data_IF_642354048091
#
_entry.id   IF_642354048091
#
_cell.length_a   1.000
_cell.length_b   1.000
_cell.length_c   1.000
_cell.angle_alpha   90.00
_cell.angle_beta   90.00
_cell.angle_gamma   90.00
#
_symmetry.space_group_name_H-M   'P 1'
#
loop_
_entity.id
_entity.type
_entity.pdbx_description
1 polymer ?
#
# COMPACT_ATOMS: atom_id res chain seq x y z
N UNK A 1 -4.72 -17.52 -14.33
CA UNK A 1 -3.96 -18.29 -13.21
C UNK A 1 -4.24 -16.99 -12.13
N UNK A 2 -4.45 -17.29 -11.01
CA UNK A 2 -4.93 -16.00 -10.40
C UNK A 2 -3.81 -15.81 -9.02
N UNK A 3 -3.10 -13.78 -8.92
CA UNK A 3 -1.86 -14.37 -8.19
C UNK A 3 -2.05 -13.00 -6.52
N UNK A 4 -1.41 -13.44 -5.89
CA UNK A 4 -1.80 -12.18 -4.86
C UNK A 4 -0.19 -11.39 -4.59
N UNK A 5 -0.37 -10.19 -4.41
CA UNK A 5 1.17 -9.34 -4.27
C UNK A 5 1.35 -8.97 -2.82
N UNK A 6 2.60 -9.48 -2.66
CA UNK A 6 3.26 -8.70 -1.37
C UNK A 6 3.70 -8.00 -1.64
N UNK A 7 4.01 -6.51 -1.39
CA UNK A 7 4.77 -5.46 -1.58
C UNK A 7 5.76 -4.74 -0.77
N UNK A 8 6.67 -5.33 -0.12
CA UNK A 8 6.72 -4.06 0.58
C UNK A 8 8.06 -3.03 -0.10
N UNK A 9 7.86 -1.75 0.75
CA UNK A 9 8.16 -0.62 -0.14
C UNK A 9 8.73 0.17 0.80
N UNK A 10 10.37 0.73 0.55
CA UNK A 10 10.83 1.70 0.98
C UNK A 10 11.83 2.80 -0.28
N UNK A 11 12.35 3.65 0.23
CA UNK A 11 12.81 4.73 -0.76
C UNK A 11 14.20 4.01 -1.37
N UNK A 12 15.00 3.22 -1.33
CA UNK A 12 15.38 2.69 -2.54
C UNK A 12 15.62 1.46 -2.54
N UNK A 13 15.16 0.70 -2.30
CA UNK A 13 14.68 -1.31 -2.27
C UNK A 13 13.08 -0.92 -2.10
N UNK A 14 12.73 -1.93 -3.38
CA UNK A 14 11.04 -2.69 -2.79
C UNK A 14 11.57 -4.48 -3.25
N UNK A 15 10.63 -5.04 -2.68
CA UNK A 15 10.38 -6.09 -2.80
C UNK A 15 9.23 -6.49 -3.30
N UNK A 16 8.79 -7.08 -4.60
CA UNK A 16 7.63 -7.44 -4.87
C UNK A 16 7.81 -9.22 -4.72
N UNK A 17 7.01 -9.88 -3.89
CA UNK A 17 6.21 -11.67 -4.36
C UNK A 17 4.90 -11.65 -4.57
N UNK A 18 4.88 -12.41 -5.45
CA UNK A 18 3.38 -13.33 -6.15
C UNK A 18 3.02 -14.19 -5.26
N UNK A 19 3.42 -14.87 -4.23
CA UNK A 19 3.20 -15.89 -3.63
C UNK A 19 3.17 -17.83 -4.08
N UNK A 20 3.97 -17.30 -5.72
CA UNK A 20 3.67 -18.74 -6.26
C UNK A 20 4.62 -19.50 -6.87
N UNK A 21 5.16 -17.85 -7.96
CA UNK A 21 6.43 -18.56 -8.46
C UNK A 21 7.66 -17.15 -8.57
N UNK A 22 7.52 -16.24 -7.88
CA UNK A 22 8.00 -15.33 -8.47
C UNK A 22 8.58 -14.33 -7.13
N UNK A 23 9.55 -14.40 -6.71
CA UNK A 23 10.13 -13.03 -5.86
C UNK A 23 10.96 -12.03 -6.35
N UNK A 24 10.47 -11.05 -6.57
CA UNK A 24 11.86 -9.63 -7.11
C UNK A 24 11.80 -9.36 -6.22
N UNK A 25 13.29 -8.04 -6.14
CA UNK A 25 13.78 -7.44 -5.36
C UNK A 25 14.71 -6.24 -6.35
N UNK A 26 13.83 -4.64 -6.59
CA UNK A 26 13.78 -3.80 -7.16
C UNK A 26 14.88 -2.76 -6.20
N UNK A 27 16.15 -2.35 -6.70
CA UNK A 27 17.02 -1.89 -6.15
C UNK A 27 17.39 -0.02 -7.51
N UNK A 28 17.50 1.20 -6.06
CA UNK A 28 17.79 2.26 -6.93
C UNK A 28 18.55 2.80 -6.03
N UNK A 29 19.49 3.63 -6.43
CA UNK A 29 20.71 4.54 -5.17
C UNK A 29 19.60 5.37 -4.99
N UNK A 30 18.60 6.01 -5.66
CA UNK A 30 17.69 7.51 -5.07
C UNK A 30 16.50 7.19 -4.82
N UNK A 31 15.92 6.81 -5.78
CA UNK A 31 14.35 6.25 -5.86
C UNK A 31 13.93 5.10 -6.51
N UNK A 32 13.46 3.84 -5.74
CA UNK A 32 13.10 2.96 -6.56
C UNK A 32 11.59 2.95 -6.91
N UNK A 33 11.21 3.73 -6.78
CA UNK A 33 9.42 4.48 -7.39
C UNK A 33 9.14 3.95 -8.79
N UNK A 34 9.95 4.53 -9.82
CA UNK A 34 9.83 4.07 -10.99
C UNK A 34 10.00 3.05 -11.55
N UNK A 35 10.82 2.34 -10.84
CA UNK A 35 11.33 0.70 -11.14
C UNK A 35 9.90 -0.37 -11.24
N UNK A 36 9.20 0.04 -9.14
CA UNK A 36 8.70 -0.38 -8.98
C UNK A 36 7.24 -0.21 -9.84
N UNK A 37 6.93 0.93 -10.47
CA UNK A 37 5.73 1.34 -11.63
C UNK A 37 6.05 0.10 -12.53
N UNK A 38 7.36 0.21 -13.40
CA UNK A 38 7.36 -0.18 -14.97
C UNK A 38 7.39 -1.92 -14.56
N UNK A 39 7.88 -2.08 -13.32
CA UNK A 39 7.58 -3.62 -13.21
C UNK A 39 6.30 -4.11 -13.18
N UNK A 40 5.34 -3.51 -12.33
CA UNK A 40 4.36 -3.90 -12.55
C UNK A 40 3.09 -3.52 -13.64
N UNK A 41 3.67 -2.55 -14.21
CA UNK A 41 2.93 -2.44 -15.73
C UNK A 41 3.26 -3.35 -16.40
N UNK A 42 4.60 -3.80 -16.65
CA UNK A 42 5.06 -4.57 -17.47
C UNK A 42 4.51 -5.90 -17.52
N UNK A 43 4.17 -6.48 -16.17
CA UNK A 43 3.66 -7.39 -15.21
C UNK A 43 2.14 -8.19 -15.26
N UNK A 44 1.83 -7.04 -14.80
CA UNK A 44 0.25 -7.22 -14.50
C UNK A 44 -0.66 -6.21 -15.64
N UNK A 45 -0.03 -4.88 -16.01
CA UNK A 45 -1.10 -4.62 -17.01
C UNK A 45 -0.66 -4.84 -17.94
N UNK A 46 0.07 -4.76 -19.07
CA UNK A 46 0.63 -4.99 -20.60
C UNK A 46 0.57 -6.26 -20.58
N UNK A 47 0.82 -7.02 -19.59
CA UNK A 47 0.93 -8.70 -19.91
C UNK A 47 -0.33 -9.22 -18.64
N UNK A 48 -1.42 -9.41 -19.84
CA UNK A 48 -2.60 -9.78 -18.36
C UNK A 48 -3.02 -11.09 -19.10
N UNK A 49 -2.35 -12.25 -18.48
CA UNK A 49 -2.36 -13.69 -18.64
C UNK A 49 -2.59 -14.24 -17.18
N UNK A 50 -2.72 -13.05 -16.06
CA UNK A 50 -2.88 -13.18 -14.59
C UNK A 50 -3.62 -12.45 -14.44
N UNK A 51 -4.71 -12.95 -13.18
CA UNK A 51 -5.75 -12.01 -12.46
C UNK A 51 -4.92 -11.94 -11.00
N UNK A 52 -5.31 -10.33 -10.66
CA UNK A 52 -4.83 -10.03 -9.25
C UNK A 52 -6.13 -10.02 -8.55
N UNK A 53 -5.59 -10.70 -7.40
CA UNK A 53 -6.91 -11.46 -6.40
C UNK A 53 -6.67 -10.11 -5.15
N UNK A 54 -5.56 -10.42 -4.34
CA UNK A 54 -5.15 -9.47 -3.40
C UNK A 54 -3.64 -8.58 -3.54
N UNK A 55 -3.88 -7.40 -3.12
CA UNK A 55 -2.37 -6.58 -3.08
C UNK A 55 -2.33 -6.15 -1.45
N UNK A 56 -1.19 -6.85 -0.67
CA UNK A 56 -0.58 -6.12 0.30
C UNK A 56 0.33 -5.42 -0.31
N UNK A 57 0.31 -4.41 0.71
CA UNK A 57 1.56 -2.61 0.45
C UNK A 57 2.02 -3.13 2.12
N UNK A 58 3.12 -3.07 2.30
CA UNK A 58 3.96 -2.18 3.86
C UNK A 58 4.93 -1.45 3.06
N UNK A 59 4.42 -0.17 3.89
CA UNK A 59 4.91 1.04 2.94
C UNK A 59 6.08 1.46 4.18
N UNK A 60 7.02 1.55 4.22
CA UNK A 60 8.37 2.07 4.89
C UNK A 60 9.49 3.62 4.61
N UNK A 61 8.60 4.17 3.46
CA UNK A 61 9.12 4.78 2.87
C UNK A 61 9.48 6.26 3.64
N UNK A 62 10.39 7.35 3.56
CA UNK A 62 9.98 8.45 4.26
C UNK A 62 10.01 9.61 3.70
N UNK A 63 11.06 9.52 2.28
CA UNK A 63 11.39 10.49 1.47
C UNK A 63 10.93 10.86 -0.29
N UNK A 64 10.44 9.59 -0.22
CA UNK A 64 9.88 9.41 -1.81
C UNK A 64 8.33 8.76 -1.68
N UNK A 65 7.87 9.45 -2.33
CA UNK A 65 6.27 9.19 -2.66
C UNK A 65 6.43 7.44 -3.45
N UNK A 66 5.30 6.84 -2.60
CA UNK A 66 5.45 5.31 -3.72
C UNK A 66 4.50 5.57 -5.08
N UNK A 67 5.05 4.77 -6.07
CA UNK A 67 4.41 4.92 -7.18
C UNK A 67 3.56 3.56 -7.46
N UNK A 68 2.53 3.61 -7.97
CA UNK A 68 1.80 2.44 -8.55
C UNK A 68 1.49 2.71 -10.17
N UNK A 69 1.19 1.64 -10.80
CA UNK A 69 0.56 1.97 -12.56
C UNK A 69 -1.05 2.69 -12.25
N UNK A 70 -1.42 3.27 -12.77
CA UNK A 70 -2.87 3.59 -12.52
C UNK A 70 -3.80 2.90 -13.05
N UNK A 71 -4.87 2.65 -12.29
CA UNK A 71 -5.62 0.92 -12.41
C UNK A 71 -5.26 -0.45 -12.65
N UNK A 72 -4.51 -0.62 -11.77
CA UNK A 72 -3.67 -1.95 -11.50
C UNK A 72 -5.18 -2.42 -11.17
N UNK A 73 -5.27 -3.94 -11.95
CA UNK A 73 -7.01 -4.24 -11.65
C UNK A 73 -7.41 -5.59 -10.89
N UNK A 74 -7.14 -4.89 -9.50
CA UNK A 74 -7.07 -6.02 -8.09
C UNK A 74 -8.62 -5.42 -7.36
N UNK A 75 -8.91 -6.67 -7.44
CA UNK A 75 -10.25 -6.70 -6.16
C UNK A 75 -9.88 -6.63 -4.57
N UNK A 76 -8.60 -6.83 -4.01
CA UNK A 76 -8.33 -6.53 -2.99
C UNK A 76 -7.40 -5.91 -1.73
N UNK A 77 -7.64 -4.77 -1.34
CA UNK A 77 -6.31 -4.30 -0.83
C UNK A 77 -6.21 -3.90 0.15
N UNK A 78 -5.11 -4.38 0.57
CA UNK A 78 -4.30 -3.82 2.03
C UNK A 78 -3.16 -3.07 2.14
N UNK A 79 -3.37 -1.61 3.00
CA UNK A 79 -1.81 -0.70 2.97
C UNK A 79 -2.39 -0.93 4.35
N UNK A 80 -0.49 -1.12 4.76
CA UNK A 80 0.07 -0.99 5.83
C UNK A 80 1.11 0.38 5.91
N UNK A 81 1.05 0.90 6.41
CA UNK A 81 2.37 2.64 6.64
C UNK A 81 2.62 2.61 7.77
N UNK A 82 3.97 2.62 8.40
CA UNK A 82 4.88 2.79 9.07
C UNK A 82 5.67 4.16 8.99
N UNK A 83 5.02 4.67 8.07
CA UNK A 83 6.25 5.74 7.42
C UNK A 83 5.40 6.73 7.62
N UNK A 84 5.66 7.74 6.24
CA UNK A 84 5.05 8.98 5.90
C UNK A 84 3.60 8.79 5.53
N UNK A 85 2.85 9.14 6.36
CA UNK A 85 1.15 9.20 6.17
C UNK A 85 0.77 10.05 4.84
N UNK A 86 1.18 10.99 4.42
CA UNK A 86 1.00 11.84 3.12
C UNK A 86 0.69 10.65 1.96
N UNK A 87 1.82 10.00 2.07
CA UNK A 87 1.78 8.88 0.95
C UNK A 87 1.18 7.81 0.27
N UNK A 88 0.12 7.67 1.69
CA UNK A 88 -1.26 6.45 1.93
C UNK A 88 -2.33 6.97 0.54
N UNK A 89 -2.13 8.59 0.38
CA UNK A 89 -3.05 9.00 -0.41
C UNK A 89 -2.45 9.16 -1.97
N UNK A 90 -1.30 8.64 -2.29
CA UNK A 90 -0.51 8.80 -3.09
C UNK A 90 -0.98 6.99 -4.17
N UNK A 91 -1.09 6.15 -3.00
CA UNK A 91 -1.62 4.36 -3.06
C UNK A 91 -2.77 4.66 -3.49
N UNK A 92 -3.63 5.35 -2.47
CA UNK A 92 -5.30 5.28 -2.65
C UNK A 92 -6.05 5.43 -4.37
N UNK A 93 -4.78 6.50 -5.20
CA UNK A 93 -5.23 7.23 -6.15
C UNK A 93 -4.67 6.32 -7.08
N UNK A 94 -4.40 5.44 -7.17
CA UNK A 94 -3.63 4.14 -7.87
C UNK A 94 -4.52 2.92 -8.02
N UNK A 95 -5.81 3.10 -6.40
CA UNK A 95 -6.80 1.90 -6.54
C UNK A 95 -8.18 2.13 -7.22
N UNK A 96 -8.21 1.21 -8.18
CA UNK A 96 -9.76 1.16 -8.82
C UNK A 96 -11.05 1.54 -8.09
N UNK A 97 -11.80 2.41 -8.12
CA UNK A 97 -13.43 3.01 -7.33
C UNK A 97 -14.04 1.17 -7.39
N UNK A 98 -15.20 1.38 -6.35
CA UNK A 98 -15.44 0.12 -6.07
C UNK A 98 -14.81 -0.97 -6.22
N UNK A 99 -13.78 -1.32 -5.65
CA UNK A 99 -12.78 -2.34 -4.95
C UNK A 99 -13.62 -3.33 -3.81
N UNK A 100 -13.81 -4.37 -3.93
CA UNK A 100 -14.64 -5.70 -3.14
C UNK A 100 -13.80 -5.11 -1.53
N UNK A 101 -12.55 -5.23 -1.12
CA UNK A 101 -12.39 -4.85 -0.10
C UNK A 101 -10.83 -3.92 -0.19
N UNK A 102 -11.23 -2.98 0.98
CA UNK A 102 -9.83 -2.21 0.90
C UNK A 102 -9.72 -1.46 2.77
N UNK A 103 -8.52 -2.04 2.77
CA UNK A 103 -8.35 -1.82 4.22
C UNK A 103 -6.73 -1.34 4.45
N UNK A 104 -6.61 -0.50 5.14
CA UNK A 104 -5.61 0.96 5.34
C UNK A 104 -5.34 0.81 6.85
N UNK A 105 -4.09 0.57 6.86
CA UNK A 105 -3.91 0.62 8.58
C UNK A 105 -2.36 1.88 8.81
N UNK A 106 -2.25 2.97 9.15
CA UNK A 106 -1.63 4.40 9.57
C UNK A 106 -1.59 4.87 10.44
N UNK A 107 -0.58 5.65 10.59
CA UNK A 107 -0.31 6.57 11.98
C UNK A 107 -1.40 7.96 11.62
N UNK A 108 -2.23 8.33 12.31
CA UNK A 108 -2.77 9.20 11.97
C UNK A 108 -2.49 10.97 12.57
N UNK A 109 -1.66 11.36 11.76
CA UNK A 109 -1.41 13.12 11.70
C UNK A 109 -2.30 13.59 11.21
N UNK A 110 -3.69 13.57 11.15
CA UNK A 110 -4.58 14.57 11.05
C UNK A 110 -4.76 14.59 9.43
N UNK A 111 -4.50 13.11 8.86
CA UNK A 111 -5.19 13.09 7.40
C UNK A 111 -6.20 11.82 7.34
N UNK A 112 -6.51 11.52 8.42
CA UNK A 112 -8.12 10.79 8.27
C UNK A 112 -9.32 11.15 7.78
N UNK A 113 -9.96 12.53 8.15
CA UNK A 113 -10.84 13.54 7.44
C UNK A 113 -10.61 13.32 5.57
N UNK A 114 -9.36 13.34 5.25
CA UNK A 114 -8.99 13.40 3.65
C UNK A 114 -9.07 12.23 3.05
N UNK A 115 -8.49 11.36 3.78
CA UNK A 115 -8.83 9.92 3.66
C UNK A 115 -10.38 9.31 3.16
N UNK A 116 -10.92 9.67 3.99
CA UNK A 116 -12.35 9.38 4.20
C UNK A 116 -13.27 9.77 2.94
N UNK A 117 -12.60 11.69 2.09
CA UNK A 117 -13.32 12.12 1.68
C UNK A 117 -13.21 11.56 -0.20
N UNK A 118 -11.91 10.50 0.02
CA UNK A 118 -11.45 10.00 -1.65
C UNK A 118 -12.67 8.84 -2.09
N UNK A 119 -13.08 9.18 -3.22
CA UNK A 119 -13.48 8.53 -3.80
C UNK A 119 -13.48 6.79 -4.05
N UNK A 120 -12.08 6.26 -4.01
CA UNK A 120 -11.62 5.39 -3.88
C UNK A 120 -12.18 4.07 -2.39
N UNK A 121 -12.06 5.29 -1.25
CA UNK A 121 -12.58 4.91 0.24
C UNK A 121 -14.18 5.20 0.08
N UNK A 122 -14.68 5.84 -0.37
CA UNK A 122 -16.20 5.48 -0.31
C UNK A 122 -16.91 4.74 -0.90
N UNK A 123 -16.40 4.24 -1.91
CA UNK A 123 -16.79 3.11 -3.51
C UNK A 123 -16.66 2.08 -2.63
N UNK A 124 -15.50 1.89 -1.85
CA UNK A 124 -15.30 0.58 -1.10
C UNK A 124 -16.20 -0.37 -1.05
N UNK A 125 -16.52 -1.23 -1.24
CA UNK A 125 -17.88 -2.45 -0.68
C UNK A 125 -17.47 -3.11 0.55
N UNK A 126 -16.28 -2.98 1.00
CA UNK A 126 -15.74 -3.99 2.48
C UNK A 126 -14.74 -2.30 2.54
N UNK A 127 -14.38 -1.70 3.92
CA UNK A 127 -13.62 -1.07 4.21
C UNK A 127 -12.86 -0.81 5.27
N UNK A 128 -12.00 -1.25 5.71
CA UNK A 128 -11.44 -0.74 7.09
C UNK A 128 -10.44 -0.05 7.31
N UNK A 129 -10.62 1.22 8.07
CA UNK A 129 -9.65 1.91 8.17
C UNK A 129 -9.22 2.12 9.38
N UNK A 130 -8.21 1.21 10.04
CA UNK A 130 -7.04 1.18 11.02
C UNK A 130 -6.34 2.38 11.27
N UNK A 131 -5.85 2.74 12.85
CA UNK A 131 -5.41 3.73 13.26
C UNK A 131 -4.73 3.68 14.46
N UNK A 132 -3.27 3.61 13.70
CA UNK A 132 -2.27 3.20 15.13
C UNK A 132 -1.79 4.34 15.73
N UNK A 133 -2.48 4.50 17.01
CA UNK A 133 -2.61 5.54 17.84
C UNK A 133 -0.82 5.62 18.90
N UNK A 134 -0.25 5.90 18.42
CA UNK A 134 1.55 6.18 19.14
C UNK A 134 1.22 6.63 20.32
N UNK A 135 0.30 7.67 20.20
CA UNK A 135 0.05 8.17 22.20
C UNK A 135 -0.40 7.15 23.19
N UNK A 136 -1.49 5.68 22.77
CA UNK A 136 -1.62 4.86 23.48
C UNK A 136 -0.57 4.15 23.93
N UNK A 137 0.39 3.44 22.89
CA UNK A 137 1.14 2.75 23.15
C UNK A 137 2.32 3.80 24.13
N UNK A 138 2.82 5.01 24.56
CA UNK A 138 3.27 5.45 25.26
C UNK A 138 2.94 5.32 27.09
N UNK A 139 1.28 5.45 26.63
CA UNK A 139 0.20 5.12 27.86
C UNK A 139 0.47 4.15 28.16
N UNK A 140 0.53 3.01 27.70
CA UNK A 140 0.91 1.77 28.22
C UNK A 140 2.25 1.50 29.02
N UNK A 141 3.09 1.78 27.98
CA UNK A 141 4.36 2.21 28.37
C UNK A 141 4.78 2.58 30.03
N UNK A 142 4.06 3.56 30.09
CA UNK A 142 4.51 3.99 30.97
C UNK A 142 3.49 3.60 32.47
N UNK A 143 2.89 2.56 32.36
CA UNK A 143 2.11 2.01 33.75
C UNK A 143 3.21 0.62 34.09
N UNK A 144 4.27 0.29 33.42
CA UNK A 144 5.08 -0.81 33.79
C UNK A 144 5.94 -0.37 34.54
N UNK A 145 6.34 0.74 34.73
CA UNK A 145 7.67 0.95 35.47
C UNK A 145 7.01 1.92 37.21
N UNK A 146 5.80 1.49 37.38
CA UNK A 146 5.31 2.08 39.29
C UNK A 146 5.28 0.86 39.69
#
# INVERSE_FOLDING_TARGET
>A
MTVSLDIMYSDVIATIDDGINEKVTLTDNTDVSNKVKEYLEEKFVKKSDVELEHISILLLSYTNPPQLPSFLPCKNWNIKCESHTPYVINLLNSIPINCDSLEVEMEDFGLYGLLKDMEQVKTAKKLQLKRTNLMEWISEGSNLES
#
